data_IF_147241045862
#
_entry.id   IF_147241045862
#
_cell.length_a   1.000
_cell.length_b   1.000
_cell.length_c   1.000
_cell.angle_alpha   90.00
_cell.angle_beta   90.00
_cell.angle_gamma   90.00
#
_symmetry.space_group_name_H-M   'P 1'
#
loop_
_entity.id
_entity.type
_entity.pdbx_description
1 polymer ?
#
# COMPACT_ATOMS: atom_id res chain seq x y z
N UNK A 1 -8.09 -38.54 13.63
CA UNK A 1 -8.19 -37.95 12.65
C UNK A 1 -9.24 -36.80 12.76
N UNK A 2 -9.34 -35.86 13.10
CA UNK A 2 -8.62 -34.78 12.75
C UNK A 2 -9.09 -33.73 11.50
N UNK A 3 -10.38 -33.47 12.07
CA UNK A 3 -11.14 -32.16 11.68
C UNK A 3 -10.79 -30.54 12.12
N UNK A 4 -9.64 -29.61 11.23
CA UNK A 4 -8.93 -28.59 11.39
C UNK A 4 -9.75 -27.81 10.29
N UNK A 5 -10.14 -26.59 10.79
CA UNK A 5 -11.15 -25.62 9.45
C UNK A 5 -12.38 -25.46 10.51
N UNK A 6 -12.98 -24.95 11.08
CA UNK A 6 -13.99 -23.94 11.25
C UNK A 6 -13.50 -22.81 12.88
N UNK A 7 -12.70 -21.78 11.89
CA UNK A 7 -12.53 -20.75 13.24
C UNK A 7 -14.00 -19.82 13.37
N UNK A 8 -14.97 -20.09 13.59
CA UNK A 8 -15.54 -18.99 14.51
C UNK A 8 -16.36 -17.70 14.04
N UNK A 9 -17.14 -17.89 13.40
CA UNK A 9 -18.28 -16.42 12.50
C UNK A 9 -19.05 -15.81 14.27
N UNK A 10 -18.32 -14.85 14.50
CA UNK A 10 -19.00 -13.82 14.98
C UNK A 10 -20.34 -13.61 15.88
N UNK A 11 -20.22 -13.36 17.25
CA UNK A 11 -20.66 -13.60 17.93
C UNK A 11 -21.14 -11.74 18.20
N UNK A 12 -21.98 -10.96 17.75
CA UNK A 12 -22.27 -9.04 17.91
C UNK A 12 -24.14 -9.71 18.29
N UNK A 13 -24.19 -9.34 19.43
CA UNK A 13 -25.89 -8.89 20.16
C UNK A 13 -25.63 -7.57 21.29
N UNK A 14 -25.80 -6.73 20.96
CA UNK A 14 -26.18 -5.21 21.31
C UNK A 14 -26.52 -5.22 22.82
N UNK A 15 -26.31 -4.52 23.98
CA UNK A 15 -26.97 -4.01 24.66
C UNK A 15 -26.17 -2.36 24.80
N UNK A 16 -27.18 -1.84 24.00
CA UNK A 16 -27.33 -0.41 25.01
C UNK A 16 -26.95 0.16 25.88
N UNK A 17 -26.81 1.11 26.17
CA UNK A 17 -26.32 2.13 27.48
C UNK A 17 -25.84 3.36 27.10
N UNK A 18 -26.51 4.29 26.88
CA UNK A 18 -25.93 5.70 26.90
C UNK A 18 -24.91 6.37 27.49
N UNK A 19 -24.35 7.31 27.44
CA UNK A 19 -24.38 8.28 28.24
C UNK A 19 -23.32 9.44 27.36
N UNK A 20 -24.00 10.43 27.05
CA UNK A 20 -23.60 11.76 26.85
C UNK A 20 -22.31 12.04 26.10
N UNK A 21 -22.40 12.75 24.55
CA UNK A 21 -20.62 13.54 24.68
C UNK A 21 -20.07 14.54 25.76
N UNK A 22 -19.66 14.54 26.38
CA UNK A 22 -18.55 15.14 27.11
C UNK A 22 -17.36 15.70 25.71
N UNK A 23 -17.25 17.04 25.12
CA UNK A 23 -16.17 17.78 24.48
C UNK A 23 -15.42 18.02 25.49
N UNK A 24 -14.12 17.16 25.71
CA UNK A 24 -13.13 17.28 26.48
C UNK A 24 -12.08 18.34 25.96
N UNK A 25 -12.24 19.59 25.96
CA UNK A 25 -10.51 20.70 25.68
C UNK A 25 -9.59 20.17 26.56
N UNK A 26 -8.48 19.25 25.64
CA UNK A 26 -7.21 18.14 26.14
C UNK A 26 -6.74 17.21 26.26
N UNK A 27 -6.91 16.87 25.05
CA UNK A 27 -6.25 15.67 24.92
C UNK A 27 -5.39 15.43 24.01
N UNK A 28 -4.28 16.66 23.95
CA UNK A 28 -2.77 16.42 23.24
C UNK A 28 -1.66 15.65 24.01
N UNK A 29 -1.73 16.09 25.64
CA UNK A 29 -0.81 16.27 26.26
C UNK A 29 -0.66 14.21 27.19
N UNK A 30 -2.07 13.76 27.30
CA UNK A 30 -2.39 12.23 27.46
C UNK A 30 -1.69 11.22 26.42
N UNK A 31 -2.30 11.24 25.38
CA UNK A 31 -1.74 10.73 24.06
C UNK A 31 -0.36 10.44 24.50
N UNK A 32 0.55 11.77 24.16
CA UNK A 32 1.97 11.39 24.31
C UNK A 32 2.67 10.59 25.48
N UNK A 33 1.85 10.75 26.69
CA UNK A 33 2.38 10.69 28.14
C UNK A 33 2.14 8.71 27.82
N UNK A 34 1.37 8.15 26.97
CA UNK A 34 1.07 7.14 26.77
C UNK A 34 1.81 6.05 26.06
N UNK A 35 1.85 7.42 24.86
CA UNK A 35 2.60 6.64 23.62
C UNK A 35 4.33 6.51 24.30
N UNK A 36 4.65 7.03 25.13
CA UNK A 36 6.28 7.64 25.52
C UNK A 36 6.30 6.08 26.57
N UNK A 37 5.08 6.05 27.75
CA UNK A 37 5.17 4.85 28.84
C UNK A 37 5.44 3.38 27.24
N UNK A 38 4.70 3.08 26.53
CA UNK A 38 4.50 2.13 25.86
C UNK A 38 6.19 1.47 24.71
N UNK A 39 6.64 2.95 24.29
CA UNK A 39 7.86 3.01 24.05
C UNK A 39 9.32 2.62 25.05
N UNK A 40 8.87 2.84 26.69
CA UNK A 40 9.86 2.77 27.07
C UNK A 40 9.81 1.21 27.40
N UNK A 41 8.59 0.84 27.64
CA UNK A 41 8.31 -1.08 27.90
C UNK A 41 9.06 -1.83 26.84
N UNK A 42 9.46 -1.16 25.73
CA UNK A 42 9.89 -2.38 24.44
C UNK A 42 10.81 -2.51 25.01
N UNK A 43 11.25 -4.19 24.86
CA UNK A 43 12.14 -5.24 25.24
C UNK A 43 13.28 -5.02 23.77
N UNK A 44 14.18 -4.39 23.80
CA UNK A 44 15.03 -4.12 22.52
C UNK A 44 15.62 -5.55 21.67
N UNK A 45 15.41 -6.53 22.10
CA UNK A 45 15.57 -8.15 21.54
C UNK A 45 14.71 -8.51 21.23
N UNK A 46 12.94 -7.90 21.39
CA UNK A 46 11.79 -8.77 21.14
C UNK A 46 11.38 -7.84 19.48
N UNK A 47 11.86 -8.48 18.67
CA UNK A 47 11.21 -7.73 17.39
C UNK A 47 9.62 -7.45 17.13
N UNK A 48 9.32 -8.45 17.64
CA UNK A 48 7.37 -8.13 17.27
C UNK A 48 6.56 -7.70 18.30
N UNK A 49 7.49 -6.94 19.45
CA UNK A 49 6.73 -5.68 19.70
C UNK A 49 6.97 -4.46 19.07
N UNK A 50 7.78 -4.51 18.59
CA UNK A 50 8.30 -3.48 17.53
C UNK A 50 7.38 -3.39 16.55
N UNK A 51 7.27 -4.60 15.71
CA UNK A 51 6.23 -4.65 14.43
C UNK A 51 4.57 -4.29 15.05
N UNK A 52 4.06 -4.83 16.19
CA UNK A 52 3.15 -4.48 16.27
C UNK A 52 2.25 -3.08 16.78
N UNK A 53 3.77 -2.48 17.74
CA UNK A 53 3.60 -1.23 18.11
C UNK A 53 3.53 -0.60 16.59
N UNK A 54 4.25 -0.77 15.80
CA UNK A 54 4.12 0.17 14.57
C UNK A 54 2.31 -0.24 14.20
N UNK A 55 2.07 -1.29 13.63
CA UNK A 55 0.82 -1.25 13.51
C UNK A 55 -0.11 -0.04 13.88
N UNK A 56 -0.46 -0.49 15.16
CA UNK A 56 -0.96 0.53 16.33
C UNK A 56 -0.82 2.21 15.83
N UNK A 57 0.09 2.09 15.58
CA UNK A 57 0.40 3.79 15.31
C UNK A 57 0.08 4.24 13.48
N UNK A 58 0.39 2.96 12.60
CA UNK A 58 0.11 3.79 11.34
C UNK A 58 -0.97 3.93 11.33
N UNK A 59 -1.89 3.35 12.13
CA UNK A 59 -3.25 4.00 11.69
C UNK A 59 -4.09 4.96 12.32
N UNK A 60 -2.52 6.07 13.45
CA UNK A 60 -2.68 7.36 13.91
C UNK A 60 -3.16 7.86 12.74
N UNK A 61 -3.76 9.29 13.74
CA UNK A 61 -4.02 10.43 13.01
C UNK A 61 -2.88 11.60 12.38
N UNK A 62 -1.55 11.48 13.91
CA UNK A 62 -0.77 12.16 13.87
C UNK A 62 0.91 11.57 13.09
N UNK A 63 0.98 13.17 12.64
CA UNK A 63 2.78 12.75 11.47
C UNK A 63 3.90 12.14 12.43
N UNK A 64 3.49 12.88 13.69
CA UNK A 64 4.08 12.02 15.17
C UNK A 64 4.50 10.45 15.32
N UNK A 65 3.22 9.85 15.16
CA UNK A 65 2.56 8.63 15.34
C UNK A 65 3.52 8.06 14.24
N UNK A 66 2.97 8.38 12.68
CA UNK A 66 3.40 7.77 11.70
C UNK A 66 5.56 8.14 11.29
N UNK A 67 5.94 8.81 11.93
CA UNK A 67 7.01 8.93 11.84
C UNK A 67 7.50 7.31 12.56
N UNK A 68 6.81 7.44 14.20
CA UNK A 68 7.12 6.57 15.18
C UNK A 68 7.24 4.97 14.92
N UNK A 69 6.23 4.79 13.74
CA UNK A 69 5.66 3.68 13.23
C UNK A 69 6.59 3.14 12.29
N UNK A 70 7.18 4.30 11.12
CA UNK A 70 8.27 3.81 10.03
C UNK A 70 9.64 3.32 10.81
N UNK A 71 9.75 4.43 11.99
CA UNK A 71 11.38 3.79 12.99
C UNK A 71 11.10 2.48 13.33
N UNK A 72 9.69 1.78 14.25
CA UNK A 72 9.48 1.11 14.72
C UNK A 72 9.24 -0.32 13.73
N UNK A 73 8.73 -0.04 12.65
CA UNK A 73 8.88 -1.01 11.14
C UNK A 73 10.07 -1.30 11.30
N UNK A 74 11.34 -0.47 11.05
CA UNK A 74 12.56 -0.32 10.55
C UNK A 74 13.64 -1.18 11.21
N UNK A 75 13.27 -0.91 13.01
CA UNK A 75 13.52 -2.08 13.72
C UNK A 75 13.06 -3.17 13.88
N UNK A 76 12.05 -3.34 13.48
CA UNK A 76 11.64 -4.60 13.67
C UNK A 76 12.16 -5.60 12.74
N UNK A 77 12.13 -5.24 11.29
CA UNK A 77 12.75 -5.33 10.41
C UNK A 77 14.85 -5.86 10.14
N UNK A 78 15.43 -5.21 11.28
CA UNK A 78 16.84 -5.02 10.73
C UNK A 78 16.90 -6.01 12.37
N UNK A 79 15.99 -6.05 13.07
CA UNK A 79 16.37 -7.48 14.21
C UNK A 79 15.99 -8.47 13.71
N UNK A 80 14.89 -9.43 13.03
CA UNK A 80 14.31 -10.76 12.62
C UNK A 80 14.27 -9.80 11.12
N UNK A 81 15.69 -10.17 10.65
CA UNK A 81 15.02 -10.09 8.53
C UNK A 81 14.41 -11.40 7.80
N UNK A 82 14.57 -12.35 8.61
CA UNK A 82 13.56 -13.21 7.70
C UNK A 82 12.32 -13.79 8.29
N UNK A 83 11.70 -12.77 8.87
CA UNK A 83 10.60 -12.57 9.69
C UNK A 83 9.69 -11.42 8.92
N UNK A 84 10.74 -10.40 9.73
CA UNK A 84 9.67 -8.88 9.67
C UNK A 84 10.24 -7.66 8.34
N UNK A 85 11.39 -7.95 7.67
CA UNK A 85 12.23 -7.48 6.91
C UNK A 85 11.09 -6.94 5.40
N UNK A 86 10.38 -8.10 4.95
CA UNK A 86 9.78 -7.57 4.06
C UNK A 86 7.83 -6.90 4.28
N UNK A 87 7.50 -7.62 5.42
CA UNK A 87 6.61 -6.57 6.09
C UNK A 87 6.96 -5.46 6.74
N UNK A 88 7.81 -5.45 6.85
CA UNK A 88 8.66 -3.96 7.49
C UNK A 88 8.63 -3.06 6.58
N UNK A 89 9.45 -3.33 5.29
CA UNK A 89 9.05 -2.70 3.93
C UNK A 89 8.11 -2.05 3.36
N UNK A 90 7.21 -3.17 3.57
CA UNK A 90 5.43 -2.71 2.87
C UNK A 90 5.25 -1.81 3.89
N UNK A 91 5.00 -1.95 5.50
CA UNK A 91 4.49 -0.93 6.30
C UNK A 91 4.89 0.37 5.82
N UNK A 92 6.20 0.55 6.00
CA UNK A 92 7.04 1.76 5.29
C UNK A 92 6.81 2.47 4.20
N UNK A 93 6.30 1.44 3.36
CA UNK A 93 5.81 1.75 1.44
C UNK A 93 4.02 2.73 2.12
N UNK A 94 3.46 2.14 3.16
CA UNK A 94 1.98 2.23 3.20
C UNK A 94 2.10 3.78 4.00
N UNK A 95 3.39 4.07 4.71
CA UNK A 95 3.60 5.75 5.77
C UNK A 95 4.15 6.34 4.52
N UNK A 96 4.73 6.16 3.07
CA UNK A 96 5.20 6.92 1.96
C UNK A 96 4.56 8.05 1.94
N UNK A 97 5.19 9.41 1.88
CA UNK A 97 4.45 10.52 1.48
C UNK A 97 4.25 10.65 -0.02
N UNK A 98 5.21 10.11 -1.26
CA UNK A 98 5.52 10.10 -2.41
C UNK A 98 5.61 8.48 -3.33
N UNK A 99 5.28 8.83 -4.09
CA UNK A 99 4.63 7.34 -5.22
C UNK A 99 5.61 6.55 -5.23
N UNK A 100 7.27 7.27 -5.68
CA UNK A 100 8.38 6.65 -5.89
C UNK A 100 8.75 6.00 -5.13
N UNK A 101 9.05 6.42 -3.60
CA UNK A 101 9.47 5.64 -2.02
C UNK A 101 8.34 4.32 -2.17
N UNK A 102 7.54 4.71 -2.16
CA UNK A 102 6.00 3.44 -2.14
C UNK A 102 6.96 2.90 -2.90
N UNK A 103 6.71 2.99 -4.37
CA UNK A 103 6.75 1.67 -5.41
C UNK A 103 8.37 1.20 -4.97
N UNK A 104 9.26 2.12 -4.35
CA UNK A 104 10.95 1.44 -3.83
C UNK A 104 10.95 0.53 -2.87
N UNK A 105 9.98 0.79 -1.81
CA UNK A 105 9.83 0.28 -0.54
C UNK A 105 9.07 -1.59 -1.08
N UNK A 106 7.98 -1.58 -1.62
CA UNK A 106 7.23 -2.56 -2.46
C UNK A 106 7.94 -3.71 -3.71
N UNK A 107 8.68 -2.79 -4.16
CA UNK A 107 10.17 -3.69 -4.75
C UNK A 107 10.86 -4.48 -4.02
N UNK A 108 11.82 -3.33 -2.97
CA UNK A 108 12.47 -3.80 -1.86
C UNK A 108 12.13 -5.37 -0.87
N UNK A 109 10.73 -4.90 -1.02
CA UNK A 109 10.14 -6.15 -0.17
C UNK A 109 10.12 -7.51 -0.67
N UNK A 110 9.80 -7.34 -1.97
CA UNK A 110 9.71 -8.67 -2.77
C UNK A 110 11.21 -9.41 -2.66
N UNK A 111 12.39 -8.28 -2.41
CA UNK A 111 13.80 -8.89 -2.64
C UNK A 111 14.08 -9.02 -1.39
N UNK A 112 13.50 -8.67 -0.13
CA UNK A 112 13.82 -9.02 1.27
C UNK A 112 13.58 -10.36 1.90
N UNK A 113 14.26 -11.35 2.77
CA UNK A 113 13.81 -11.80 2.76
C UNK A 113 12.16 -12.17 3.75
N UNK A 114 11.29 -13.11 3.77
CA UNK A 114 9.80 -13.36 3.77
C UNK A 114 9.12 -12.86 2.75
N UNK A 115 9.91 -12.26 1.78
CA UNK A 115 9.48 -11.53 0.15
C UNK A 115 9.03 -12.79 -0.57
N UNK A 116 7.58 -12.85 -0.77
CA UNK A 116 7.27 -13.39 -1.84
C UNK A 116 7.43 -12.55 -3.38
N UNK A 117 7.94 -12.81 -4.33
CA UNK A 117 7.67 -12.82 -5.56
C UNK A 117 6.37 -12.82 -6.07
N UNK A 118 5.42 -13.59 -5.32
CA UNK A 118 4.25 -13.62 -6.06
C UNK A 118 3.30 -11.92 -6.14
N UNK A 119 4.01 -11.45 -5.24
CA UNK A 119 3.38 -9.70 -5.44
C UNK A 119 3.35 -9.09 -6.97
N UNK A 120 4.39 -10.00 -7.68
CA UNK A 120 4.35 -9.30 -9.47
C UNK A 120 3.52 -10.25 -10.24
N UNK A 121 3.67 -11.60 -9.38
CA UNK A 121 2.62 -12.14 -10.49
C UNK A 121 1.29 -12.06 -10.10
N UNK A 122 0.54 -11.78 -9.42
CA UNK A 122 -1.20 -11.31 -9.25
C UNK A 122 -1.19 -10.29 -10.69
N UNK A 123 0.03 -9.64 -10.74
CA UNK A 123 0.31 -8.48 -12.34
C UNK A 123 0.27 -9.67 -13.81
N UNK A 124 0.41 -11.15 -13.18
CA UNK A 124 0.62 -11.68 -14.52
C UNK A 124 -0.95 -13.09 -14.52
N UNK A 125 -1.79 -12.24 -13.98
CA UNK A 125 -3.30 -12.91 -14.62
C UNK A 125 -3.94 -12.21 -16.30
N UNK A 126 -3.43 -13.43 -16.86
CA UNK A 126 -3.46 -12.47 -18.28
C UNK A 126 -5.19 -12.11 -18.42
N UNK A 127 -5.46 -11.27 -18.83
CA UNK A 127 -6.60 -11.05 -19.54
C UNK A 127 -6.88 -11.43 -21.21
N UNK A 128 -7.49 -12.13 -21.30
CA UNK A 128 -7.25 -12.64 -23.25
C UNK A 128 -7.34 -11.20 -23.59
N UNK A 129 -7.10 -11.72 -24.90
CA UNK A 129 -6.70 -10.52 -25.84
C UNK A 129 -8.00 -9.56 -26.39
N UNK A 130 -9.30 -10.11 -26.29
CA UNK A 130 -10.36 -9.61 -26.06
C UNK A 130 -10.80 -8.78 -25.16
N UNK A 131 -10.89 -9.18 -24.31
CA UNK A 131 -11.01 -8.21 -23.30
C UNK A 131 -9.85 -7.26 -22.86
N UNK A 132 -8.51 -7.48 -23.39
CA UNK A 132 -7.59 -6.55 -23.57
C UNK A 132 -8.40 -4.83 -24.16
N UNK A 133 -8.52 -6.08 -25.55
CA UNK A 133 -8.97 -4.99 -26.40
C UNK A 133 -10.09 -3.66 -26.08
N UNK A 134 -11.21 -4.57 -25.43
CA UNK A 134 -12.19 -3.98 -24.99
C UNK A 134 -12.18 -3.29 -24.02
N UNK A 135 -11.03 -3.62 -22.93
CA UNK A 135 -10.97 -2.19 -22.21
C UNK A 135 -10.45 -1.38 -22.81
N UNK A 136 -8.72 -1.36 -23.17
CA UNK A 136 -8.20 -0.41 -24.13
C UNK A 136 -9.43 0.79 -24.98
N UNK A 137 -10.43 0.16 -25.69
CA UNK A 137 -11.35 0.90 -26.51
C UNK A 137 -12.43 1.50 -25.66
N UNK A 138 -12.56 1.48 -24.64
CA UNK A 138 -13.46 1.17 -23.38
C UNK A 138 -12.87 2.87 -22.78
N UNK A 139 -11.18 2.97 -22.73
CA UNK A 139 -10.79 3.88 -22.58
C UNK A 139 -10.33 4.78 -22.70
N UNK A 140 -10.58 4.71 -24.65
CA UNK A 140 -10.35 5.67 -26.06
C UNK A 140 -11.78 6.45 -25.38
N UNK A 141 -12.81 5.58 -25.29
CA UNK A 141 -14.16 6.22 -25.20
C UNK A 141 -14.51 7.32 -24.02
N UNK A 142 -14.23 6.67 -22.85
CA UNK A 142 -13.46 7.21 -21.70
C UNK A 142 -13.30 8.65 -21.66
N UNK A 143 -12.20 8.76 -22.24
CA UNK A 143 -11.22 9.71 -22.79
C UNK A 143 -11.85 10.83 -23.39
N UNK A 144 -12.63 10.53 -24.22
CA UNK A 144 -13.53 11.59 -25.35
C UNK A 144 -14.90 11.59 -24.29
N UNK A 145 -15.03 11.51 -23.45
CA UNK A 145 -17.04 11.57 -22.63
C UNK A 145 -17.92 10.68 -23.22
N UNK A 146 -17.00 9.58 -23.63
CA UNK A 146 -18.03 8.64 -23.68
C UNK A 146 -17.87 7.45 -23.04
N UNK A 147 -18.93 6.75 -22.01
CA UNK A 147 -18.58 6.11 -20.95
C UNK A 147 -19.96 4.86 -21.04
N UNK A 148 -20.23 4.85 -21.55
CA UNK A 148 -21.35 3.63 -22.28
C UNK A 148 -20.52 2.03 -21.88
N UNK A 149 -19.34 1.94 -23.09
CA UNK A 149 -18.56 1.07 -22.79
C UNK A 149 -18.03 0.41 -21.29
N UNK A 150 -17.65 1.44 -20.84
CA UNK A 150 -16.74 1.30 -19.21
C UNK A 150 -18.13 0.76 -18.25
N UNK A 151 -18.98 1.56 -18.50
CA UNK A 151 -20.30 0.96 -17.37
C UNK A 151 -20.56 -0.24 -17.26
N UNK A 152 -20.78 -0.84 -19.37
CA UNK A 152 -20.85 -2.27 -19.60
C UNK A 152 -19.82 -3.22 -19.07
N UNK A 153 -18.55 -2.94 -19.47
CA UNK A 153 -17.80 -4.02 -18.74
C UNK A 153 -17.16 -3.67 -17.14
N UNK A 154 -17.84 -2.85 -16.79
CA UNK A 154 -18.09 -3.50 -14.98
C UNK A 154 -19.60 -4.05 -14.82
N UNK A 155 -19.95 -4.49 -15.51
CA UNK A 155 -21.00 -5.42 -15.25
C UNK A 155 -20.79 -6.77 -15.24
N UNK A 156 -19.42 -7.00 -15.93
CA UNK A 156 -18.70 -8.01 -16.37
C UNK A 156 -17.62 -8.14 -14.73
N UNK A 157 -18.72 -9.60 -14.41
CA UNK A 157 -17.85 -9.95 -12.87
C UNK A 157 -16.39 -10.12 -13.16
N UNK A 158 -16.09 -10.56 -14.34
CA UNK A 158 -14.30 -10.91 -14.72
C UNK A 158 -13.51 -10.07 -14.96
N UNK A 159 -13.86 -9.34 -15.72
CA UNK A 159 -13.36 -7.11 -15.84
C UNK A 159 -13.37 -6.91 -14.42
N UNK A 160 -14.49 -6.64 -13.93
CA UNK A 160 -14.41 -6.28 -12.33
C UNK A 160 -13.39 -6.85 -11.77
N UNK A 161 -12.98 -8.17 -11.49
CA UNK A 161 -12.11 -8.33 -10.93
C UNK A 161 -10.73 -7.97 -11.61
N UNK A 162 -10.12 -8.10 -12.17
CA UNK A 162 -9.30 -7.37 -13.35
C UNK A 162 -8.84 -6.01 -12.81
N UNK A 163 -9.92 -5.00 -12.82
CA UNK A 163 -9.67 -3.43 -12.48
C UNK A 163 -9.18 -3.94 -10.66
N UNK A 164 -10.26 -4.35 -9.88
CA UNK A 164 -9.52 -4.32 -8.34
C UNK A 164 -8.53 -5.32 -8.09
N UNK A 165 -7.46 -6.04 -8.99
CA UNK A 165 -6.37 -6.81 -9.43
C UNK A 165 -5.39 -5.84 -9.16
N UNK A 166 -6.01 -4.40 -10.31
CA UNK A 166 -4.84 -3.42 -10.55
C UNK A 166 -5.06 -2.28 -10.25
N UNK A 167 -5.95 -2.22 -9.00
CA UNK A 167 -6.17 -1.15 -8.53
C UNK A 167 -5.17 -0.05 -8.13
N UNK A 168 -3.75 -0.32 -8.01
CA UNK A 168 -2.91 0.40 -7.28
C UNK A 168 -2.43 0.87 -8.67
N UNK A 169 -2.55 0.35 -9.96
CA UNK A 169 -2.29 1.11 -11.27
C UNK A 169 -3.17 2.09 -11.64
N UNK A 170 -4.59 1.79 -11.42
CA UNK A 170 -5.34 3.11 -11.58
C UNK A 170 -5.37 4.01 -11.39
N UNK A 171 -5.76 5.15 -11.92
CA UNK A 171 -5.92 6.41 -11.04
C UNK A 171 -7.15 6.54 -9.47
N UNK A 172 -6.87 6.64 -8.69
CA UNK A 172 -7.79 6.51 -7.47
C UNK A 172 -8.43 5.59 -7.30
N UNK A 173 -7.61 4.05 -7.73
CA UNK A 173 -8.28 2.81 -7.67
C UNK A 173 -9.59 2.16 -8.85
N UNK A 174 -9.94 1.79 -8.44
CA UNK A 174 -11.42 1.10 -9.12
C UNK A 174 -12.18 1.70 -8.63
N UNK A 175 -12.86 2.34 -7.54
CA UNK A 175 -13.63 3.28 -6.68
C UNK A 175 -13.40 4.43 -7.57
N UNK A 176 -12.43 5.06 -7.75
CA UNK A 176 -12.25 6.30 -8.96
C UNK A 176 -12.76 6.23 -10.25
N UNK A 177 -12.45 5.26 -10.65
CA UNK A 177 -13.00 4.70 -12.16
C UNK A 177 -14.37 4.48 -12.32
N UNK A 178 -14.86 3.95 -11.24
CA UNK A 178 -16.47 3.63 -11.54
C UNK A 178 -17.47 5.29 -11.28
N UNK A 179 -17.30 5.76 -10.19
CA UNK A 179 -17.57 7.01 -9.77
C UNK A 179 -17.07 7.96 -10.84
N UNK A 180 -16.16 8.36 -11.94
CA UNK A 180 -15.95 8.95 -13.20
C UNK A 180 -16.74 8.03 -13.81
N UNK A 181 -16.91 7.11 -14.09
CA UNK A 181 -18.15 6.56 -14.88
C UNK A 181 -19.44 6.99 -15.52
N UNK A 182 -19.88 6.92 -13.53
CA UNK A 182 -21.16 7.45 -13.25
C UNK A 182 -21.56 9.12 -13.43
N UNK A 183 -20.68 9.53 -13.82
CA UNK A 183 -20.75 11.20 -14.11
C UNK A 183 -21.59 11.56 -15.74
N UNK A 184 -21.67 10.78 -16.25
CA UNK A 184 -22.79 10.68 -17.69
C UNK A 184 -21.85 11.44 -18.92
N UNK A 185 -22.15 11.74 -19.63
CA UNK A 185 -21.53 12.43 -21.04
C UNK A 185 -20.70 13.72 -20.51
N UNK A 186 -19.77 13.61 -19.77
CA UNK A 186 -19.10 14.88 -19.71
C UNK A 186 -17.45 14.08 -19.62
N UNK A 187 -16.81 14.65 -20.72
CA UNK A 187 -15.35 14.99 -20.74
C UNK A 187 -14.62 14.91 -18.86
N UNK A 188 -13.75 13.56 -18.47
CA UNK A 188 -13.67 13.83 -17.42
C UNK A 188 -12.25 14.43 -17.63
N UNK A 189 -12.23 15.00 -16.19
CA UNK A 189 -10.84 15.86 -16.09
C UNK A 189 -9.54 14.95 -15.79
N UNK A 190 -9.03 14.45 -16.26
CA UNK A 190 -7.54 14.05 -16.12
C UNK A 190 -6.26 14.59 -16.36
N UNK A 191 -5.86 14.53 -14.71
CA UNK A 191 -4.45 14.95 -14.95
C UNK A 191 -3.74 14.19 -15.71
N UNK A 192 -2.42 14.63 -16.34
CA UNK A 192 -0.93 13.89 -16.83
C UNK A 192 -0.71 12.66 -15.79
N UNK A 193 -1.06 12.60 -14.93
CA UNK A 193 -0.46 11.59 -14.23
C UNK A 193 -1.45 10.79 -14.20
N UNK A 194 -3.32 10.59 -14.45
CA UNK A 194 -4.23 10.26 -14.78
C UNK A 194 -4.20 9.45 -15.56
N UNK A 195 -3.36 10.19 -16.74
CA UNK A 195 -4.12 9.54 -18.46
C UNK A 195 -2.74 9.15 -18.47
N UNK A 196 -1.39 8.74 -17.88
CA UNK A 196 -0.23 8.07 -17.83
C UNK A 196 -0.58 6.38 -17.30
N UNK A 197 -1.71 6.53 -16.28
CA UNK A 197 -1.70 5.65 -15.54
C UNK A 197 -3.27 4.59 -16.11
N UNK A 198 -3.75 5.14 -16.81
CA UNK A 198 -4.37 4.45 -17.30
C UNK A 198 -3.92 3.96 -18.97
N UNK A 199 -2.96 4.41 -19.72
CA UNK A 199 -1.85 4.36 -20.64
C UNK A 199 -0.86 2.89 -19.98
N UNK A 200 -0.53 3.06 -19.45
CA UNK A 200 0.00 1.71 -18.30
C UNK A 200 -1.19 0.51 -18.32
N UNK A 201 -1.60 0.91 -17.89
CA UNK A 201 -2.98 -0.01 -17.17
C UNK A 201 -3.26 -0.51 -18.82
N UNK A 202 -3.60 0.03 -19.83
CA UNK A 202 -3.86 -0.77 -21.35
C UNK A 202 -3.04 -1.50 -22.05
N UNK A 203 -1.63 -0.90 -21.90
CA UNK A 203 -0.74 -1.45 -22.22
C UNK A 203 -0.19 -2.82 -21.33
N UNK A 204 -0.37 -2.73 -20.29
CA UNK A 204 -0.11 -3.87 -19.51
C UNK A 204 -1.36 -4.71 -19.88
N UNK A 205 -2.55 -4.76 -19.99
CA UNK A 205 -3.18 -5.45 -20.59
C UNK A 205 -3.46 -6.46 -21.94
N UNK A 206 -2.56 -5.51 -23.02
CA UNK A 206 -2.27 -5.64 -24.44
C UNK A 206 -0.89 -6.55 -24.54
N UNK A 207 0.12 -6.65 -23.48
CA UNK A 207 1.07 -6.88 -23.95
C UNK A 207 1.29 -8.18 -22.77
N UNK A 208 0.06 -8.63 -22.97
CA UNK A 208 -0.19 -9.72 -21.76
C UNK A 208 0.47 -9.96 -20.13
N UNK A 209 0.73 -8.99 -19.79
CA UNK A 209 0.95 -8.40 -18.58
C UNK A 209 2.31 -8.16 -18.46
N UNK A 210 3.36 -8.01 -19.30
CA UNK A 210 4.85 -8.02 -19.89
C UNK A 210 4.81 -6.64 -21.06
N UNK A 211 4.44 -5.41 -20.93
CA UNK A 211 4.75 -4.41 -21.49
C UNK A 211 6.43 -4.35 -21.27
N UNK A 212 7.03 -4.40 -22.78
CA UNK A 212 8.70 -4.46 -22.96
C UNK A 212 9.13 -2.62 -22.11
N UNK A 213 10.21 -3.18 -21.73
CA UNK A 213 11.25 -1.80 -21.31
C UNK A 213 10.77 -1.08 -22.00
N UNK A 214 11.36 -0.89 -23.24
CA UNK A 214 11.08 0.05 -24.96
C UNK A 214 9.66 1.01 -24.31
N UNK A 215 8.56 -0.07 -24.12
CA UNK A 215 7.08 0.68 -24.35
C UNK A 215 7.23 1.21 -23.57
N UNK A 216 7.17 1.10 -22.16
CA UNK A 216 7.29 1.79 -20.84
C UNK A 216 7.86 3.13 -20.91
N UNK A 217 8.61 3.04 -21.52
CA UNK A 217 10.18 4.01 -21.08
C UNK A 217 9.15 5.51 -22.01
N UNK A 218 8.70 4.83 -23.64
CA UNK A 218 7.82 5.99 -24.32
C UNK A 218 6.90 6.42 -23.89
N UNK A 219 5.83 5.61 -22.89
CA UNK A 219 5.18 6.08 -22.44
C UNK A 219 5.39 7.24 -21.23
N UNK A 220 6.08 6.09 -20.42
CA UNK A 220 6.50 7.53 -18.84
C UNK A 220 7.61 8.29 -19.43
N UNK A 221 7.74 9.14 -20.59
CA UNK A 221 8.87 9.95 -21.47
C UNK A 221 9.97 10.13 -19.85
N UNK A 222 11.09 8.77 -20.12
CA UNK A 222 12.31 8.97 -19.27
C UNK A 222 12.02 9.66 -17.83
N UNK A 223 11.52 9.32 -16.56
CA UNK A 223 11.87 9.01 -15.89
C UNK A 223 13.33 8.01 -15.43
N UNK A 224 14.08 8.59 -14.57
CA UNK A 224 15.31 7.60 -14.16
C UNK A 224 14.80 6.42 -13.61
N UNK A 225 15.27 5.54 -14.41
CA UNK A 225 15.16 4.02 -13.55
C UNK A 225 15.11 4.02 -12.25
N UNK A 226 14.13 3.76 -11.59
CA UNK A 226 13.99 3.10 -10.22
C UNK A 226 15.84 1.91 -9.67
N UNK A 227 16.34 2.86 -8.99
CA UNK A 227 17.37 1.99 -8.41
C UNK A 227 17.11 1.70 -7.06
N UNK A 228 16.88 0.21 -6.97
CA UNK A 228 16.99 -0.50 -5.86
C UNK A 228 18.04 -1.02 -5.87
N UNK A 229 18.96 -0.23 -4.51
CA UNK A 229 20.43 -0.95 -4.14
C UNK A 229 20.00 -2.31 -3.31
N UNK A 230 20.52 -3.08 -3.76
CA UNK A 230 20.27 -4.54 -3.70
C UNK A 230 21.20 -4.58 -2.46
N UNK A 231 22.20 -4.15 -2.27
CA UNK A 231 23.39 -4.69 -1.37
C UNK A 231 23.12 -3.93 0.01
N UNK A 232 21.87 -3.00 -0.38
CA UNK A 232 21.88 -2.13 0.81
C UNK A 232 20.20 -2.35 0.85
N UNK A 233 19.54 -2.93 0.96
CA UNK A 233 18.16 -2.68 1.22
C UNK A 233 17.93 -2.63 3.01
N UNK A 234 18.61 -3.44 3.53
CA UNK A 234 18.58 -3.03 4.71
C UNK A 234 18.58 -1.72 5.58
N UNK A 235 19.54 -1.09 4.63
CA UNK A 235 19.48 0.46 4.92
C UNK A 235 18.55 1.37 4.95
N UNK A 236 17.55 0.97 3.70
CA UNK A 236 16.13 1.29 2.80
C UNK A 236 15.16 1.10 4.66
N UNK A 237 15.26 0.50 5.12
CA UNK A 237 14.07 0.17 6.25
C UNK A 237 15.23 1.21 7.50
N UNK A 238 16.13 1.35 8.10
CA UNK A 238 16.31 2.12 8.58
C UNK A 238 17.73 2.70 8.62
N UNK A 239 17.78 3.82 7.93
CA UNK A 239 18.75 4.63 7.58
C UNK A 239 19.38 5.09 9.09
N UNK A 240 20.70 4.15 9.68
CA UNK A 240 21.92 4.67 10.91
C UNK A 240 22.62 3.44 10.71
N UNK A 241 24.23 3.70 11.16
CA UNK A 241 25.15 3.02 11.32
C UNK A 241 24.77 2.50 12.62
N UNK A 242 24.28 3.03 13.24
CA UNK A 242 24.10 2.30 14.87
C UNK A 242 22.70 1.64 15.00
N UNK A 243 21.99 0.36 15.29
CA UNK A 243 20.83 0.22 15.48
C UNK A 243 20.35 0.85 17.08
N UNK A 244 19.15 2.07 17.36
CA UNK A 244 19.35 2.40 18.20
C UNK A 244 17.97 1.93 19.28
N UNK A 245 17.99 0.67 19.32
CA UNK A 245 16.31 0.09 19.52
C UNK A 245 15.87 0.75 20.85
N UNK A 246 16.21 1.11 21.83
CA UNK A 246 16.06 1.74 23.30
C UNK A 246 15.16 3.17 23.21
N UNK A 247 13.91 3.48 23.78
CA UNK A 247 13.54 4.62 23.78
C UNK A 247 13.51 5.41 25.22
N UNK A 248 14.17 6.46 26.15
CA UNK A 248 14.95 6.68 27.06
C UNK A 248 14.72 8.05 27.20
N UNK A 249 13.88 8.79 27.68
CA UNK A 249 13.91 10.25 27.97
C UNK A 249 13.66 10.94 26.55
N UNK A 250 12.81 10.59 26.04
CA UNK A 250 12.30 10.85 24.45
C UNK A 250 13.05 10.93 23.25
N UNK A 251 14.37 10.29 23.76
CA UNK A 251 15.31 9.80 22.91
C UNK A 251 16.02 8.60 22.85
N UNK A 252 15.98 8.26 21.64
CA UNK A 252 16.42 6.92 20.99
C UNK A 252 17.93 6.46 21.34
N UNK A 253 18.19 5.75 22.25
CA UNK A 253 19.59 5.13 22.44
C UNK A 253 20.27 3.95 22.35
N UNK A 254 21.43 3.70 21.66
CA UNK A 254 22.18 2.54 21.46
C UNK A 254 22.38 1.83 22.72
N UNK A 255 22.10 0.68 22.66
CA UNK A 255 22.69 -0.23 23.87
C UNK A 255 23.73 0.00 24.85
#
# INVERSE_FOLDING_TARGET
>A
MIDRWRVITLVLSAMALGSASASHPGSAGGASTTLEQRLEALDPTDPRAYFELAEDLADGDSEEERRVARRLFGLAGRLDREKYSASAALGIAELASDARTRKRLRAAATMLPGGSPMLIASWRRQADPQTAFQVSEAFGEFRTGRMVKLCRLFEDPVVRRLFETSDDVLPGGVNWLEEASEGGRRIPELSRTDQLALLRFELMLLESGRPSWSTLLAVERDPPLLEVDAEGLDRLLLDEETIRPLRRDGRWVAR
#
